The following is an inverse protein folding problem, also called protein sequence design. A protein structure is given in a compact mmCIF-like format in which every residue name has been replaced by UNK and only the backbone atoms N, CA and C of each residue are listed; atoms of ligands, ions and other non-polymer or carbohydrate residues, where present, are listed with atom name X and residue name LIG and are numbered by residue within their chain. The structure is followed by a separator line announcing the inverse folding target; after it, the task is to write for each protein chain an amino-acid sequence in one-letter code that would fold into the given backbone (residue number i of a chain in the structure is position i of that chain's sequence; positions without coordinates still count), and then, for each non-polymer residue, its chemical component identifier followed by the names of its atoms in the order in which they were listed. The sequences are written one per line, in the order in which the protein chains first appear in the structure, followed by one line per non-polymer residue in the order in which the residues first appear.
data_IF_093563511870
#
_entry.id   IF_093563511870
#
_cell.length_a   1.000
_cell.length_b   1.000
_cell.length_c   1.000
_cell.angle_alpha   90.00
_cell.angle_beta   90.00
_cell.angle_gamma   90.00
#
_symmetry.space_group_name_H-M   'P 1'
#
loop_
_entity.id
_entity.type
_entity.pdbx_description
1 polymer ?
#
# COMPACT_ATOMS: atom_id res chain seq x y z
N UNK A 1 -21.31 34.98 -26.34
CA UNK A 1 -21.50 33.43 -25.94
C UNK A 1 -21.93 33.91 -24.27
N UNK A 2 -23.08 33.84 -23.62
CA UNK A 2 -22.89 33.41 -22.32
C UNK A 2 -22.40 32.36 -21.70
N UNK A 3 -21.25 32.49 -20.99
CA UNK A 3 -20.51 31.35 -20.59
C UNK A 3 -21.48 30.34 -19.38
N UNK A 4 -21.84 29.42 -19.97
CA UNK A 4 -22.70 28.41 -19.01
C UNK A 4 -22.46 27.87 -17.88
N UNK A 5 -23.06 28.63 -16.69
CA UNK A 5 -22.89 28.53 -15.21
C UNK A 5 -23.02 27.12 -14.52
N UNK A 6 -22.10 26.65 -14.17
CA UNK A 6 -21.79 25.18 -14.16
C UNK A 6 -21.99 25.31 -12.42
N UNK A 7 -22.36 24.54 -11.80
CA UNK A 7 -23.36 24.07 -10.39
C UNK A 7 -21.71 24.30 -9.57
N UNK A 8 -21.74 24.94 -8.02
CA UNK A 8 -20.53 24.52 -7.26
C UNK A 8 -20.56 23.14 -7.50
N UNK A 9 -19.52 22.54 -6.58
CA UNK A 9 -19.18 21.02 -6.55
C UNK A 9 -20.00 20.37 -5.28
N UNK A 10 -20.62 21.17 -4.53
CA UNK A 10 -21.52 21.01 -3.64
C UNK A 10 -22.66 20.28 -3.63
N UNK A 11 -23.50 21.83 -4.94
CA UNK A 11 -24.61 21.11 -5.58
C UNK A 11 -24.54 20.36 -6.56
N UNK A 12 -23.61 20.30 -7.10
CA UNK A 12 -23.71 18.98 -8.25
C UNK A 12 -23.30 17.44 -7.63
N UNK A 13 -22.61 17.16 -6.45
CA UNK A 13 -22.80 16.34 -5.25
C UNK A 13 -24.10 16.40 -5.17
N UNK A 14 -24.81 16.99 -4.03
CA UNK A 14 -26.10 16.93 -3.75
C UNK A 14 -26.91 16.64 -4.51
N UNK A 15 -27.04 17.24 -5.98
CA UNK A 15 -27.93 17.03 -6.98
C UNK A 15 -27.31 15.08 -7.27
N UNK A 16 -26.22 14.91 -7.57
CA UNK A 16 -25.47 13.41 -7.70
C UNK A 16 -26.25 12.27 -6.44
N UNK A 17 -26.66 12.46 -5.60
CA UNK A 17 -26.99 11.61 -4.53
C UNK A 17 -28.94 11.74 -3.96
N UNK A 18 -29.13 13.01 -4.73
CA UNK A 18 -30.67 13.03 -4.93
C UNK A 18 -30.98 12.34 -6.26
N UNK A 19 -30.13 11.97 -7.14
CA UNK A 19 -30.49 10.89 -8.13
C UNK A 19 -30.06 9.69 -7.69
N UNK A 20 -29.47 9.64 -6.83
CA UNK A 20 -29.48 8.06 -6.22
C UNK A 20 -27.89 7.20 -6.86
N UNK A 21 -27.25 8.29 -7.33
CA UNK A 21 -25.71 7.92 -7.87
C UNK A 21 -24.80 7.58 -7.44
N UNK A 22 -24.13 6.19 -7.73
CA UNK A 22 -23.33 6.03 -6.66
C UNK A 22 -22.12 5.60 -6.62
N UNK A 23 -21.92 5.37 -8.31
CA UNK A 23 -20.96 4.93 -9.14
C UNK A 23 -20.34 5.77 -9.70
N UNK A 24 -18.94 5.98 -10.80
CA UNK A 24 -18.79 6.83 -12.04
C UNK A 24 -19.35 6.16 -13.18
N UNK A 25 -19.85 4.66 -13.36
CA UNK A 25 -19.84 4.20 -14.48
C UNK A 25 -21.93 4.65 -14.28
N UNK A 26 -22.25 4.67 -13.03
CA UNK A 26 -23.68 5.43 -13.29
C UNK A 26 -23.65 6.46 -13.80
N UNK A 27 -23.26 7.80 -13.06
CA UNK A 27 -23.18 8.96 -13.75
C UNK A 27 -22.61 8.96 -15.26
N UNK A 28 -21.99 8.52 -15.68
CA UNK A 28 -21.97 8.24 -17.48
C UNK A 28 -22.34 7.72 -17.65
N UNK A 29 -22.90 6.85 -17.27
CA UNK A 29 -24.55 6.20 -17.96
C UNK A 29 -25.50 7.11 -18.05
N UNK A 30 -25.98 8.13 -16.88
CA UNK A 30 -26.80 9.08 -16.86
C UNK A 30 -26.83 10.06 -17.34
N UNK A 31 -25.26 10.07 -17.66
CA UNK A 31 -25.17 11.98 -18.44
C UNK A 31 -25.05 11.28 -19.86
N UNK A 32 -25.69 10.29 -21.05
CA UNK A 32 -25.66 9.79 -22.05
C UNK A 32 -27.48 9.85 -22.28
N UNK A 33 -28.11 9.56 -20.91
CA UNK A 33 -29.57 9.48 -21.03
C UNK A 33 -30.69 10.97 -21.40
N UNK A 34 -31.49 11.26 -21.89
CA UNK A 34 -32.72 12.48 -21.94
C UNK A 34 -32.66 12.94 -20.76
N UNK A 35 -32.73 14.74 -20.31
CA UNK A 35 -33.01 15.29 -19.40
C UNK A 35 -31.67 15.69 -18.57
N UNK A 36 -30.79 15.49 -19.61
CA UNK A 36 -29.22 16.11 -18.14
C UNK A 36 -29.32 17.01 -18.01
N UNK A 37 -29.24 17.97 -16.82
CA UNK A 37 -29.02 19.65 -16.92
C UNK A 37 -27.88 19.88 -17.11
N UNK A 38 -28.00 21.01 -17.49
CA UNK A 38 -27.35 21.79 -18.36
C UNK A 38 -26.33 22.43 -17.77
N UNK A 39 -26.57 22.60 -16.27
CA UNK A 39 -25.64 23.31 -15.47
C UNK A 39 -25.24 22.26 -14.68
N UNK A 40 -24.99 21.49 -14.64
CA UNK A 40 -24.19 20.10 -13.99
C UNK A 40 -23.36 19.70 -15.34
N UNK A 41 -22.07 19.44 -14.77
CA UNK A 41 -20.75 19.15 -15.82
C UNK A 41 -20.68 17.47 -15.91
N UNK A 42 -20.67 17.06 -17.39
CA UNK A 42 -20.96 15.57 -17.32
C UNK A 42 -19.08 15.27 -17.17
N UNK A 43 -18.32 15.95 -16.96
CA UNK A 43 -17.06 15.45 -16.86
C UNK A 43 -16.65 16.58 -15.47
N UNK A 44 -16.86 16.00 -14.11
CA UNK A 44 -16.48 16.75 -13.07
C UNK A 44 -15.25 16.90 -12.58
N UNK A 45 -14.83 16.03 -12.81
CA UNK A 45 -13.34 15.86 -12.04
C UNK A 45 -12.53 16.95 -13.30
N UNK A 46 -12.93 17.13 -14.81
CA UNK A 46 -12.37 18.25 -15.60
C UNK A 46 -12.67 19.76 -14.83
N UNK A 47 -13.55 19.80 -14.10
CA UNK A 47 -13.61 20.80 -14.05
C UNK A 47 -12.81 22.04 -13.12
N UNK A 48 -12.24 23.07 -14.07
CA UNK A 48 -10.90 24.16 -13.22
C UNK A 48 -11.56 24.26 -11.80
N UNK A 49 -13.22 24.96 -11.74
CA UNK A 49 -13.27 25.42 -10.00
C UNK A 49 -13.39 24.12 -9.14
N UNK A 50 -13.55 23.10 -9.36
CA UNK A 50 -13.20 21.77 -8.65
C UNK A 50 -12.31 21.79 -8.25
N UNK A 51 -11.05 21.78 -9.23
CA UNK A 51 -9.80 21.32 -8.80
C UNK A 51 -9.24 21.38 -7.22
N UNK A 52 -9.70 22.42 -6.37
CA UNK A 52 -9.21 22.39 -5.26
C UNK A 52 -9.95 21.86 -4.07
N UNK A 53 -11.19 21.10 -4.37
CA UNK A 53 -12.06 20.79 -3.76
C UNK A 53 -11.96 19.28 -4.20
N UNK A 54 -12.16 18.70 -5.39
CA UNK A 54 -12.21 17.16 -5.70
C UNK A 54 -11.28 16.26 -5.18
N UNK A 55 -12.17 15.09 -4.64
CA UNK A 55 -11.27 13.99 -3.86
C UNK A 55 -11.62 13.12 -4.82
N UNK A 56 -12.31 12.92 -6.11
CA UNK A 56 -12.75 11.63 -6.69
C UNK A 56 -14.25 11.48 -6.57
N UNK A 57 -14.40 10.71 -7.35
CA UNK A 57 -15.95 10.06 -7.28
C UNK A 57 -16.43 9.56 -6.21
N UNK A 58 -15.46 9.01 -5.48
CA UNK A 58 -16.28 8.46 -4.29
C UNK A 58 -16.53 9.45 -3.54
N UNK A 59 -15.58 10.63 -3.20
CA UNK A 59 -16.30 11.60 -2.49
C UNK A 59 -17.31 12.70 -3.14
N UNK A 60 -17.30 12.65 -4.17
CA UNK A 60 -18.05 13.35 -5.08
C UNK A 60 -19.96 12.97 -5.14
N UNK A 61 -19.88 11.14 -4.98
CA UNK A 61 -20.92 10.54 -5.16
C UNK A 61 -21.55 10.62 -3.55
N UNK A 62 -20.78 11.34 -2.40
CA UNK A 62 -21.08 11.02 -0.87
C UNK A 62 -20.71 9.27 -0.45
N UNK A 63 -20.15 8.60 -1.27
CA UNK A 63 -19.71 7.09 -0.98
C UNK A 63 -18.60 7.04 -0.33
N UNK A 64 -17.88 7.90 -0.30
CA UNK A 64 -16.37 7.53 0.39
C UNK A 64 -16.85 7.94 2.02
N UNK A 65 -17.64 8.74 2.44
CA UNK A 65 -18.37 8.62 4.01
C UNK A 65 -18.40 7.28 4.30
N UNK A 66 -19.14 6.06 3.05
CA UNK A 66 -19.24 4.84 3.73
C UNK A 66 -18.58 3.51 3.67
N UNK A 67 -17.10 3.55 3.40
CA UNK A 67 -16.18 2.99 2.72
C UNK A 67 -15.56 2.16 4.46
N UNK A 68 -16.11 2.29 5.76
CA UNK A 68 -15.39 1.61 6.76
C UNK A 68 -16.41 0.98 7.74
N UNK A 69 -16.65 -0.18 7.75
CA UNK A 69 -17.04 -0.84 8.76
C UNK A 69 -18.51 -1.58 8.46
N UNK A 70 -19.19 -1.20 6.93
CA UNK A 70 -20.41 -1.99 7.12
C UNK A 70 -20.27 -2.74 6.05
N UNK A 71 -21.07 -3.61 6.00
CA UNK A 71 -21.17 -5.06 4.61
C UNK A 71 -21.82 -4.54 3.69
N UNK A 72 -21.54 -5.07 2.31
CA UNK A 72 -22.31 -4.45 1.22
C UNK A 72 -23.47 -4.83 1.41
N UNK A 73 -24.02 -5.93 1.79
CA UNK A 73 -25.59 -6.35 1.84
C UNK A 73 -26.00 -4.63 3.01
N UNK A 74 -25.50 -4.43 3.44
CA UNK A 74 -25.99 -3.14 4.54
C UNK A 74 -25.64 -1.62 4.00
N UNK A 75 -24.82 -1.57 3.40
CA UNK A 75 -24.36 -0.16 1.97
C UNK A 75 -25.47 -0.46 1.07
N UNK A 76 -26.28 -1.43 0.55
CA UNK A 76 -26.85 -1.37 -0.16
C UNK A 76 -28.48 -1.32 0.49
N UNK A 77 -28.47 -2.06 1.43
CA UNK A 77 -29.92 -1.23 2.18
C UNK A 77 -30.19 -0.15 2.29
N UNK A 78 -28.90 0.47 3.04
CA UNK A 78 -28.82 1.96 3.86
C UNK A 78 -29.51 2.68 2.48
N UNK A 79 -28.21 2.51 1.41
CA UNK A 79 -28.95 3.06 -0.02
C UNK A 79 -30.58 3.11 -0.77
N UNK A 80 -30.86 1.81 -0.81
CA UNK A 80 -32.29 1.14 -1.19
C UNK A 80 -33.16 2.38 -0.28
N UNK A 81 -33.27 2.10 1.10
CA UNK A 81 -33.71 2.54 2.15
C UNK A 81 -33.73 4.55 2.28
N UNK A 82 -32.48 4.50 2.31
CA UNK A 82 -32.53 6.19 2.39
C UNK A 82 -33.86 7.28 1.86
N UNK A 83 -34.76 6.37 0.53
CA UNK A 83 -35.59 7.44 -0.10
C UNK A 83 -36.69 7.30 0.84
N UNK A 84 -36.91 6.44 1.72
CA UNK A 84 -37.91 5.68 2.35
C UNK A 84 -37.76 5.86 3.82
N UNK A 85 -36.97 6.01 4.53
CA UNK A 85 -36.44 6.08 6.13
C UNK A 85 -35.67 7.35 6.22
N UNK A 86 -36.04 7.97 7.35
CA UNK A 86 -35.03 9.13 7.48
C UNK A 86 -33.92 8.71 8.67
N UNK A 87 -33.20 8.03 7.66
CA UNK A 87 -31.86 7.34 8.08
C UNK A 87 -30.70 8.48 8.89
N UNK A 88 -30.59 7.84 9.82
CA UNK A 88 -29.34 8.91 10.67
C UNK A 88 -27.58 8.70 9.76
N UNK A 89 -27.24 9.30 9.59
CA UNK A 89 -26.41 9.56 8.51
C UNK A 89 -25.04 9.05 9.11
N UNK A 90 -23.64 8.86 8.25
CA UNK A 90 -22.59 7.97 8.60
C UNK A 90 -22.40 6.53 9.01
N UNK A 91 -21.28 5.31 9.59
CA UNK A 91 -21.45 4.49 9.26
C UNK A 91 -21.36 3.42 10.31
N UNK A 92 -22.09 4.06 11.31
CA UNK A 92 -22.26 2.99 12.30
C UNK A 92 -23.38 4.14 13.05
N UNK A 93 -24.79 3.76 13.62
CA UNK A 93 -25.92 4.26 14.08
C UNK A 93 -26.05 3.93 15.51
N UNK A 94 -25.94 4.47 16.75
CA UNK A 94 -25.92 4.09 17.80
C UNK A 94 -26.91 4.55 18.84
N UNK A 95 -27.50 3.35 19.56
CA UNK A 95 -28.40 3.46 20.56
C UNK A 95 -28.10 3.66 22.27
N UNK A 96 -28.15 3.81 22.53
CA UNK A 96 -28.31 3.59 24.34
C UNK A 96 -29.94 3.11 24.48
N UNK A 97 -29.71 1.83 25.20
CA UNK A 97 -31.49 1.59 25.40
C UNK A 97 -32.08 1.75 27.22
N UNK A 98 -30.71 2.56 27.72
CA UNK A 98 -31.05 2.88 28.79
C UNK A 98 -31.10 1.36 29.72
N UNK A 99 -30.49 0.54 29.87
CA UNK A 99 -30.60 -0.55 30.56
C UNK A 99 -29.25 -0.68 31.32
N UNK A 100 -28.42 0.27 31.60
CA UNK A 100 -26.97 0.77 32.30
C UNK A 100 -25.80 -0.56 31.57
N UNK A 101 -26.18 -1.32 30.20
CA UNK A 101 -25.63 -1.92 29.42
C UNK A 101 -24.85 -0.99 28.69
N UNK A 102 -23.51 -2.06 27.68
CA UNK A 102 -23.22 -0.89 26.39
C UNK A 102 -24.02 -0.54 25.78
N UNK A 103 -24.16 0.30 24.74
CA UNK A 103 -24.30 1.11 23.94
C UNK A 103 -24.22 0.00 22.69
N UNK A 104 -25.24 -0.10 21.28
CA UNK A 104 -25.40 -0.95 20.87
C UNK A 104 -25.41 -0.37 19.14
N UNK A 105 -24.79 -0.56 18.31
CA UNK A 105 -24.86 -0.71 17.49
C UNK A 105 -25.09 -1.32 16.12
N UNK A 106 -26.16 -0.23 15.29
CA UNK A 106 -27.20 -0.72 14.28
C UNK A 106 -26.64 -0.47 13.25
N UNK A 107 -26.91 -1.02 12.30
CA UNK A 107 -26.45 -1.20 10.88
C UNK A 107 -27.57 0.26 10.39
N UNK A 108 -28.60 -0.24 10.35
CA UNK A 108 -29.92 0.74 9.57
C UNK A 108 -30.63 1.64 10.75
N UNK A 109 -31.01 2.90 11.00
CA UNK A 109 -31.38 3.18 12.03
C UNK A 109 -32.44 4.91 11.74
N UNK A 110 -34.04 4.90 12.21
CA UNK A 110 -34.28 5.75 11.78
C UNK A 110 -35.03 6.18 13.30
N UNK A 111 -34.32 7.00 14.01
CA UNK A 111 -34.64 7.40 14.80
C UNK A 111 -35.97 8.22 15.69
N UNK A 112 -36.25 8.68 14.49
CA UNK A 112 -38.00 9.54 14.57
C UNK A 112 -39.29 8.42 14.99
N UNK A 113 -38.90 7.55 13.74
CA UNK A 113 -39.84 6.42 14.04
C UNK A 113 -39.85 5.19 15.28
N UNK A 114 -38.42 5.43 15.85
CA UNK A 114 -38.29 4.41 16.51
C UNK A 114 -37.31 2.88 15.94
N UNK A 115 -37.43 2.88 14.85
CA UNK A 115 -37.17 1.61 13.55
C UNK A 115 -35.57 1.45 14.03
N UNK A 116 -35.01 0.44 13.72
CA UNK A 116 -33.96 -0.54 13.75
C UNK A 116 -33.90 -1.38 12.67
N UNK A 117 -32.85 -1.66 11.69
CA UNK A 117 -33.27 -2.79 10.77
C UNK A 117 -31.61 -3.18 11.05
N UNK A 118 -31.69 -4.47 11.11
CA UNK A 118 -30.01 -5.55 11.29
C UNK A 118 -30.05 -6.17 9.67
N UNK A 119 -29.00 -6.72 9.44
CA UNK A 119 -28.46 -7.20 8.13
C UNK A 119 -27.88 -8.72 9.08
N UNK A 120 -28.45 -9.68 8.75
CA UNK A 120 -27.32 -10.50 9.60
C UNK A 120 -27.52 -11.86 8.35
N UNK A 121 -25.91 -11.52 7.79
CA UNK A 121 -25.28 -12.22 7.21
C UNK A 121 -24.70 -13.55 7.61
N UNK A 122 -25.03 -14.75 6.65
CA UNK A 122 -25.23 -16.18 7.22
C UNK A 122 -23.41 -16.89 7.76
N UNK A 123 -22.59 -15.60 7.05
CA UNK A 123 -21.16 -16.35 7.81
C UNK A 123 -20.72 -16.09 9.09
N UNK A 124 -21.09 -14.58 9.67
CA UNK A 124 -21.13 -14.30 10.53
C UNK A 124 -22.39 -14.43 11.82
N UNK A 125 -23.63 -14.88 11.40
CA UNK A 125 -24.49 -15.51 12.89
C UNK A 125 -24.94 -16.37 12.51
N UNK A 126 -23.94 -17.37 12.43
CA UNK A 126 -24.04 -18.79 12.43
C UNK A 126 -23.85 -19.51 13.82
N UNK A 127 -24.68 -20.35 14.47
CA UNK A 127 -24.39 -21.08 15.62
C UNK A 127 -25.36 -20.65 16.86
N UNK A 128 -25.12 -21.56 17.62
CA UNK A 128 -26.27 -21.44 18.97
C UNK A 128 -25.94 -20.21 20.12
N UNK A 129 -24.51 -19.88 19.98
CA UNK A 129 -24.11 -18.42 20.87
C UNK A 129 -24.33 -16.90 20.02
N UNK A 130 -24.22 -17.18 18.37
CA UNK A 130 -24.82 -15.73 17.67
C UNK A 130 -26.33 -15.99 17.66
N UNK A 131 -27.05 -16.58 17.88
CA UNK A 131 -28.53 -16.60 17.48
C UNK A 131 -28.73 -16.14 19.33
N UNK A 132 -28.20 -16.82 20.59
CA UNK A 132 -28.52 -15.92 21.71
C UNK A 132 -27.77 -14.72 21.97
N UNK A 133 -27.24 -14.47 21.41
CA UNK A 133 -26.32 -12.69 21.00
C UNK A 133 -27.25 -12.08 20.60
N UNK A 134 -27.62 -12.38 19.39
CA UNK A 134 -28.67 -11.69 18.74
C UNK A 134 -30.19 -11.37 18.91
N UNK A 135 -30.94 -12.78 19.68
CA UNK A 135 -31.76 -12.76 20.32
C UNK A 135 -31.70 -10.92 21.00
N UNK A 136 -30.95 -11.60 22.28
CA UNK A 136 -30.47 -10.62 23.55
C UNK A 136 -30.59 -9.13 23.09
N UNK A 137 -29.58 -8.74 21.39
CA UNK A 137 -30.01 -7.43 21.26
C UNK A 137 -31.05 -6.64 21.32
N UNK A 138 -32.32 -7.92 20.04
CA UNK A 138 -33.34 -7.85 19.61
C UNK A 138 -34.41 -7.06 21.26
N UNK A 139 -34.10 -7.91 22.54
CA UNK A 139 -34.60 -8.16 23.37
C UNK A 139 -34.47 -6.99 23.87
N UNK A 140 -33.52 -6.20 24.23
CA UNK A 140 -32.76 -4.87 24.43
C UNK A 140 -33.14 -4.10 23.92
N UNK A 141 -33.27 -3.80 22.57
CA UNK A 141 -33.94 -2.65 21.90
C UNK A 141 -35.61 -2.78 22.12
N UNK A 142 -35.88 -4.03 22.10
CA UNK A 142 -37.83 -3.92 22.12
C UNK A 142 -37.83 -3.33 23.43
N UNK A 143 -37.50 -3.92 24.10
CA UNK A 143 -37.64 -3.44 25.83
C UNK A 143 -37.43 -2.09 26.28
N UNK A 144 -36.53 -1.37 25.17
CA UNK A 144 -36.19 0.22 25.10
C UNK A 144 -37.78 0.54 24.11
N UNK A 145 -38.16 0.14 23.33
CA UNK A 145 -39.08 0.18 23.31
C UNK A 145 -39.05 1.06 20.98
N UNK A 146 -37.86 0.12 20.84
CA UNK A 146 -37.37 0.15 19.16
C UNK A 146 -38.46 -1.12 18.62
N UNK A 147 -38.71 -0.56 17.40
CA UNK A 147 -39.06 -1.57 16.86
C UNK A 147 -37.98 -2.21 15.93
N UNK A 148 -37.48 -3.25 15.64
CA UNK A 148 -36.65 -4.52 15.40
C UNK A 148 -36.83 -5.04 13.89
N UNK A 149 -36.38 -4.78 12.60
CA UNK A 149 -36.64 -5.47 11.92
C UNK A 149 -35.35 -6.55 11.41
N UNK A 150 -35.13 -7.61 11.41
CA UNK A 150 -33.49 -8.16 10.97
C UNK A 150 -34.23 -8.90 9.67
N UNK A 151 -33.30 -8.56 9.05
CA UNK A 151 -33.31 -9.18 7.66
C UNK A 151 -32.36 -10.10 7.37
N UNK A 152 -32.61 -11.69 7.58
CA UNK A 152 -32.20 -12.90 7.87
C UNK A 152 -31.80 -13.83 6.62
N UNK A 153 -29.97 -13.99 6.27
CA UNK A 153 -29.58 -14.18 5.13
C UNK A 153 -29.92 -15.83 5.40
N UNK A 154 -30.83 -16.25 4.12
CA UNK A 154 -30.56 -18.04 4.04
C UNK A 154 -29.62 -18.70 4.49
N UNK A 155 -29.24 -19.79 5.52
CA UNK A 155 -30.66 -20.43 5.99
C UNK A 155 -30.81 -19.91 7.66
N UNK A 156 -30.42 -18.93 7.53
CA UNK A 156 -30.55 -18.67 8.99
C UNK A 156 -32.21 -18.23 9.61
N UNK A 157 -32.55 -19.04 10.64
CA UNK A 157 -33.75 -19.16 11.10
C UNK A 157 -34.52 -17.49 11.69
N UNK A 158 -35.67 -16.96 11.47
CA UNK A 158 -36.33 -15.82 11.68
C UNK A 158 -36.06 -15.87 13.42
N UNK A 159 -35.47 -14.48 14.19
CA UNK A 159 -35.71 -14.74 15.72
C UNK A 159 -37.18 -14.26 15.95
N UNK A 160 -37.89 -13.40 15.14
CA UNK A 160 -39.08 -12.97 15.23
C UNK A 160 -39.89 -13.14 14.04
N UNK A 161 -40.76 -14.00 13.91
CA UNK A 161 -41.77 -14.70 12.50
C UNK A 161 -42.94 -13.49 12.15
N UNK A 162 -42.55 -12.71 12.88
CA UNK A 162 -43.61 -11.08 12.92
C UNK A 162 -42.66 -10.15 12.15
N UNK A 163 -41.70 -9.62 12.73
CA UNK A 163 -40.80 -8.55 12.37
C UNK A 163 -39.61 -8.80 11.53
N UNK A 164 -39.11 -10.01 11.53
CA UNK A 164 -38.07 -10.49 10.31
C UNK A 164 -38.22 -11.16 9.56
N UNK A 165 -37.57 -10.72 8.45
CA UNK A 165 -37.65 -11.27 7.40
C UNK A 165 -36.59 -12.08 6.48
N UNK A 166 -37.04 -13.45 5.98
CA UNK A 166 -35.73 -14.04 5.31
C UNK A 166 -35.60 -13.72 3.72
N UNK A 167 -33.94 -13.40 3.58
CA UNK A 167 -33.79 -13.43 2.18
C UNK A 167 -32.95 -14.46 1.60
N UNK A 168 -32.70 -14.43 0.56
CA UNK A 168 -31.43 -15.36 0.04
C UNK A 168 -30.06 -14.05 -0.10
N UNK A 169 -29.17 -15.00 -0.27
CA UNK A 169 -28.11 -14.48 -0.74
C UNK A 169 -27.88 -13.67 -1.94
N UNK A 170 -27.91 -12.11 -1.95
CA UNK A 170 -27.89 -11.65 -2.73
C UNK A 170 -27.35 -11.87 -4.22
N UNK A 171 -26.19 -12.55 -4.57
CA UNK A 171 -25.14 -13.00 -5.21
C UNK A 171 -25.01 -11.75 -6.42
N UNK A 172 -25.12 -10.36 -5.78
CA UNK A 172 -24.73 -9.24 -7.01
C UNK A 172 -25.92 -8.73 -7.21
N UNK A 173 -27.51 -9.48 -7.29
CA UNK A 173 -28.53 -8.81 -6.67
C UNK A 173 -29.24 -8.29 -5.22
N UNK A 174 -28.42 -6.78 -5.39
CA UNK A 174 -28.93 -6.58 -4.37
C UNK A 174 -30.46 -5.84 -3.96
N UNK A 175 -30.67 -5.31 -4.66
CA UNK A 175 -32.11 -4.85 -5.06
C UNK A 175 -33.22 -6.01 -4.71
N UNK A 176 -32.51 -7.48 -5.19
CA UNK A 176 -34.06 -8.46 -4.37
C UNK A 176 -33.87 -8.28 -2.87
N UNK A 177 -33.29 -7.82 -2.18
CA UNK A 177 -32.65 -7.76 -0.82
C UNK A 177 -33.93 -6.68 -0.14
N UNK A 178 -33.32 -5.54 -1.15
CA UNK A 178 -33.82 -4.42 -0.75
C UNK A 178 -35.68 -4.13 -0.87
N UNK A 179 -35.91 -5.09 -1.87
CA UNK A 179 -37.37 -5.36 -2.53
C UNK A 179 -37.95 -5.76 -0.81
N UNK A 180 -37.33 -7.20 -0.69
CA UNK A 180 -37.92 -7.95 0.21
C UNK A 180 -38.07 -6.73 1.67
N UNK A 181 -37.27 -6.31 1.78
CA UNK A 181 -37.68 -4.99 3.04
C UNK A 181 -38.12 -4.40 2.76
N UNK A 182 -38.43 -3.52 1.96
CA UNK A 182 -39.33 -2.91 1.50
C UNK A 182 -41.07 -3.31 1.46
N UNK A 183 -41.23 -4.61 0.54
CA UNK A 183 -42.50 -5.05 0.41
C UNK A 183 -42.81 -5.96 2.24
N UNK A 184 -41.59 -6.20 2.88
CA UNK A 184 -41.96 -6.47 4.22
C UNK A 184 -42.76 -5.67 5.23
N UNK A 185 -42.28 -4.17 5.11
CA UNK A 185 -42.20 -3.13 5.69
C UNK A 185 -44.05 -2.36 5.55
N UNK A 186 -44.08 -3.00 4.18
CA UNK A 186 -45.53 -2.31 3.68
C UNK A 186 -46.55 -3.68 3.95
N UNK A 187 -46.26 -4.78 4.39
CA UNK A 187 -46.94 -5.44 5.05
C UNK A 187 -47.21 -5.45 6.26
N UNK A 188 -46.08 -4.93 6.73
CA UNK A 188 -46.24 -4.35 8.72
C UNK A 188 -47.35 -3.76 8.92
N UNK A 189 -46.96 -2.43 7.76
CA UNK A 189 -48.05 -1.72 7.81
C UNK A 189 -49.36 -1.80 7.92
N UNK A 190 -49.62 -2.77 6.84
CA UNK A 190 -50.90 -3.30 6.47
C UNK A 190 -51.11 -3.91 7.55
N UNK A 191 -50.75 -4.84 8.53
CA UNK A 191 -50.88 -5.36 9.50
C UNK A 191 -50.86 -4.50 11.08
N UNK A 192 -50.87 -3.60 10.75
CA UNK A 192 -50.53 -2.35 11.80
C UNK A 192 -49.76 -2.84 12.77
N UNK A 193 -48.35 -3.02 12.79
CA UNK A 193 -47.31 -3.44 13.32
C UNK A 193 -46.51 -2.47 13.25
N UNK A 194 -46.42 -1.81 11.99
CA UNK A 194 -45.29 -0.86 11.87
C UNK A 194 -46.49 0.55 11.73
N UNK A 195 -46.47 1.75 11.63
CA UNK A 195 -46.77 2.82 11.73
C UNK A 195 -46.58 3.42 10.08
N UNK A 196 -47.90 3.25 9.22
CA UNK A 196 -47.33 3.81 7.93
C UNK A 196 -46.95 5.34 8.14
N UNK A 197 -47.35 6.71 8.74
CA UNK A 197 -46.35 8.06 8.68
C UNK A 197 -46.23 8.40 7.75
N UNK A 198 -46.66 8.21 6.32
CA UNK A 198 -45.88 8.73 4.73
C UNK A 198 -45.39 7.39 3.84
N UNK A 199 -44.86 6.49 4.79
CA UNK A 199 -44.10 4.71 4.42
C UNK A 199 -44.77 4.06 3.18
N UNK A 200 -46.09 4.35 3.43
CA UNK A 200 -46.56 3.40 1.89
C UNK A 200 -46.41 3.74 0.53
N UNK A 201 -46.47 5.34 0.62
CA UNK A 201 -46.32 6.27 -0.63
C UNK A 201 -44.66 6.23 -0.83
N UNK A 202 -44.13 6.28 0.14
CA UNK A 202 -42.14 6.37 -0.19
C UNK A 202 -42.02 4.90 -0.28
N UNK A 203 -42.52 3.87 -0.05
CA UNK A 203 -42.26 2.16 -0.14
C UNK A 203 -42.66 2.09 -1.80
N UNK A 204 -44.00 2.48 -2.03
CA UNK A 204 -44.44 2.26 -3.52
C UNK A 204 -43.61 3.26 -4.05
N UNK A 205 -43.25 4.15 -4.10
CA UNK A 205 -42.40 4.95 -5.02
C UNK A 205 -40.67 4.24 -5.30
N UNK A 206 -40.24 4.50 -4.49
CA UNK A 206 -39.40 3.60 -4.35
C UNK A 206 -39.45 1.55 -5.15
N UNK A 207 -40.55 1.39 -5.06
CA UNK A 207 -41.14 0.26 -5.69
C UNK A 207 -41.42 -0.08 -7.01
N UNK A 208 -41.65 1.71 -7.32
CA UNK A 208 -41.99 1.98 -8.80
C UNK A 208 -40.57 2.23 -9.75
N UNK A 209 -39.88 2.31 -9.08
CA UNK A 209 -38.13 3.08 -9.40
C UNK A 209 -36.84 1.78 -8.52
N UNK A 210 -37.08 0.68 -9.61
CA UNK A 210 -36.52 -0.81 -9.23
C UNK A 210 -35.35 -0.04 -9.55
N UNK A 211 -33.90 -0.61 -8.46
CA UNK A 211 -32.46 -0.04 -9.30
C UNK A 211 -32.30 -1.46 -10.22
N UNK A 212 -31.51 -1.43 -10.64
CA UNK A 212 -31.60 -2.07 -12.23
C UNK A 212 -30.29 -3.93 -10.95
N UNK A 213 -30.49 -4.77 -11.57
CA UNK A 213 -30.26 -6.06 -10.29
C UNK A 213 -28.43 -5.86 -10.80
N UNK A 214 -27.61 -5.02 -11.47
CA UNK A 214 -26.37 -4.86 -11.44
C UNK A 214 -25.93 -3.59 -10.85
N UNK A 215 -26.67 -2.84 -10.37
CA UNK A 215 -26.14 -1.85 -9.50
C UNK A 215 -25.29 -1.63 -8.89
N UNK A 216 -25.17 -2.43 -8.13
CA UNK A 216 -24.39 -2.56 -7.15
C UNK A 216 -22.96 -3.49 -7.40
N UNK A 217 -22.70 -3.84 -8.89
CA UNK A 217 -21.68 -5.17 -9.41
C UNK A 217 -20.58 -4.02 -9.40
N UNK A 218 -20.23 -2.87 -9.17
CA UNK A 218 -19.59 -2.30 -8.80
C UNK A 218 -18.58 -2.06 -7.79
N UNK A 219 -19.86 -3.10 -6.88
CA UNK A 219 -19.91 -3.73 -5.49
C UNK A 219 -19.63 -4.98 -5.20
N UNK A 220 -19.64 -5.97 -6.33
CA UNK A 220 -18.93 -7.00 -6.38
C UNK A 220 -18.00 -7.59 -6.34
N UNK A 221 -17.07 -8.52 -5.63
CA UNK A 221 -15.42 -8.91 -5.56
C UNK A 221 -15.47 -8.90 -7.29
N UNK A 222 -14.92 -8.13 -8.13
CA UNK A 222 -14.85 -8.36 -9.30
C UNK A 222 -13.77 -9.79 -9.74
N UNK A 223 -14.30 -10.53 -10.65
CA UNK A 223 -14.21 -11.88 -10.84
C UNK A 223 -12.44 -11.91 -10.65
N UNK A 224 -12.02 -12.64 -9.77
CA UNK A 224 -10.19 -12.67 -9.11
C UNK A 224 -9.96 -13.31 -10.25
N UNK A 225 -8.85 -12.40 -10.85
CA UNK A 225 -8.33 -12.85 -11.91
C UNK A 225 -7.58 -14.14 -12.13
N UNK A 226 -7.83 -14.97 -12.32
CA UNK A 226 -7.26 -16.15 -12.69
C UNK A 226 -5.59 -15.67 -12.71
N UNK A 227 -4.72 -17.16 -11.75
CA UNK A 227 -3.08 -16.61 -11.92
C UNK A 227 -2.99 -16.67 -13.67
N UNK A 228 -3.24 -17.84 -14.27
CA UNK A 228 -3.33 -17.50 -15.75
C UNK A 228 -3.36 -16.26 -16.46
N UNK A 229 -4.73 -15.58 -16.40
CA UNK A 229 -4.74 -14.73 -16.76
C UNK A 229 -4.30 -13.44 -16.38
N UNK A 230 -4.11 -13.28 -15.06
CA UNK A 230 -3.10 -12.15 -14.55
C UNK A 230 -1.87 -12.05 -15.25
N UNK A 231 -0.88 -12.96 -15.33
CA UNK A 231 0.20 -13.74 -16.30
C UNK A 231 -0.19 -12.96 -17.47
N UNK A 232 -1.05 -13.70 -18.31
CA UNK A 232 -1.29 -12.90 -19.64
C UNK A 232 -1.35 -11.45 -19.69
N UNK A 233 -2.00 -11.02 -18.90
CA UNK A 233 -2.28 -9.83 -18.84
C UNK A 233 -0.91 -8.96 -18.26
N UNK A 234 -0.17 -9.24 -17.74
CA UNK A 234 0.95 -8.16 -16.92
C UNK A 234 2.45 -8.59 -17.84
N UNK A 235 2.67 -9.68 -18.29
CA UNK A 235 3.70 -10.16 -19.53
C UNK A 235 4.28 -9.07 -20.15
N UNK A 236 3.06 -9.02 -21.28
CA UNK A 236 3.37 -7.55 -22.60
C UNK A 236 3.46 -6.42 -22.39
N UNK A 237 3.80 -6.26 -20.47
CA UNK A 237 3.82 -4.90 -20.08
C UNK A 237 4.89 -3.74 -19.91
N UNK A 238 5.98 -5.04 -19.90
CA UNK A 238 7.52 -4.82 -19.82
C UNK A 238 7.38 -4.29 -18.50
N UNK A 239 6.68 -4.97 -17.68
CA UNK A 239 6.93 -4.83 -15.56
C UNK A 239 7.45 -5.67 -15.35
N UNK A 240 9.00 -5.16 -14.82
CA UNK A 240 10.28 -5.95 -15.19
C UNK A 240 10.48 -6.23 -13.41
N UNK A 241 9.74 -5.45 -12.53
CA UNK A 241 10.38 -5.97 -11.00
C UNK A 241 8.97 -5.56 -10.09
N UNK A 242 9.12 -6.10 -9.19
CA UNK A 242 8.07 -6.18 -7.87
C UNK A 242 7.66 -4.41 -7.39
N UNK A 243 8.86 -3.83 -7.30
CA UNK A 243 8.54 -2.27 -6.99
C UNK A 243 7.49 -1.67 -8.20
N UNK A 244 7.78 -1.77 -9.40
CA UNK A 244 6.96 -1.86 -10.63
C UNK A 244 5.72 -2.06 -10.36
N UNK A 245 5.27 -2.80 -10.47
CA UNK A 245 4.06 -3.46 -10.05
C UNK A 245 3.36 -3.07 -8.35
N UNK A 246 4.12 -2.88 -7.61
CA UNK A 246 3.88 -2.33 -6.37
C UNK A 246 3.45 -0.51 -6.68
N UNK A 247 4.04 0.02 -7.87
CA UNK A 247 3.93 1.54 -8.37
C UNK A 247 2.83 1.43 -9.07
N UNK A 248 2.30 0.03 -9.75
CA UNK A 248 1.20 0.50 -10.56
C UNK A 248 -0.16 -0.02 -9.74
N UNK A 249 0.20 -0.73 -8.88
CA UNK A 249 -0.83 -0.89 -7.83
C UNK A 249 -1.19 0.50 -7.13
N UNK A 250 -0.55 1.24 -6.67
CA UNK A 250 -0.73 2.39 -6.04
C UNK A 250 -1.34 3.45 -6.46
N UNK A 251 -0.50 3.36 -7.95
CA UNK A 251 -1.85 4.82 -8.59
C UNK A 251 -3.02 4.41 -9.06
N UNK A 252 -3.54 3.10 -9.32
CA UNK A 252 -5.11 2.27 -9.13
C UNK A 252 -5.03 1.99 -10.62
N UNK A 253 -4.17 1.66 -11.46
CA UNK A 253 -4.26 1.93 -12.94
C UNK A 253 -4.06 -0.05 -13.16
N UNK A 254 -4.11 -0.77 -12.23
CA UNK A 254 -4.38 -2.22 -12.44
C UNK A 254 -5.99 -2.51 -12.88
N UNK A 255 -6.35 -3.57 -13.73
CA UNK A 255 -7.88 -3.90 -13.79
C UNK A 255 -8.39 -4.01 -13.02
N UNK A 256 -9.70 -3.96 -12.61
CA UNK A 256 -10.59 -4.14 -12.24
C UNK A 256 -10.17 -5.95 -11.59
N UNK A 257 -10.83 -6.06 -10.46
CA UNK A 257 -10.11 -7.52 -9.45
C UNK A 257 -9.03 -7.97 -9.64
N UNK A 258 -7.78 -7.54 -10.27
CA UNK A 258 -6.45 -7.48 -10.38
C UNK A 258 -6.03 -7.71 -8.75
N UNK A 259 -5.14 -8.47 -8.13
CA UNK A 259 -4.77 -8.58 -6.92
C UNK A 259 -3.55 -7.68 -7.05
N UNK A 260 -3.81 -7.08 -6.05
CA UNK A 260 -2.55 -5.72 -5.85
C UNK A 260 -1.38 -6.50 -5.37
N UNK A 261 -1.47 -8.04 -4.10
CA UNK A 261 -0.51 -8.53 -3.77
C UNK A 261 -1.10 -10.00 -4.37
N UNK A 262 -0.18 -10.40 -5.51
CA UNK A 262 -0.24 -11.92 -6.28
C UNK A 262 0.15 -13.03 -5.57
N UNK A 263 1.49 -12.76 -4.81
CA UNK A 263 1.35 -14.22 -3.54
C UNK A 263 0.88 -14.76 -2.83
N UNK A 264 0.27 -13.35 -2.14
CA UNK A 264 -1.09 -13.83 -1.06
C UNK A 264 -2.21 -14.29 -1.92
N UNK A 265 -2.77 -13.89 -3.23
CA UNK A 265 -3.91 -13.86 -4.21
C UNK A 265 -4.11 -15.52 -4.32
N UNK A 266 -2.70 -15.97 -4.39
CA UNK A 266 -2.51 -17.02 -5.29
C UNK A 266 -1.82 -18.24 -4.87
N UNK A 267 -1.70 -18.44 -3.64
CA UNK A 267 -1.15 -19.26 -2.30
C UNK A 267 -0.29 -20.25 -3.16
N UNK A 268 -1.49 -21.46 -3.72
CA UNK A 268 -1.21 -22.42 -4.15
C UNK A 268 -0.16 -22.73 -5.21
N UNK A 269 -0.53 -21.48 -6.23
CA UNK A 269 -0.04 -21.90 -7.87
C UNK A 269 1.19 -20.13 -8.09
N UNK A 270 1.42 -20.27 -7.08
CA UNK A 270 2.24 -19.21 -6.96
C UNK A 270 4.09 -19.59 -7.10
N UNK A 271 4.47 -19.13 -8.36
CA UNK A 271 5.65 -19.44 -9.06
C UNK A 271 6.91 -18.81 -8.77
N UNK A 272 6.63 -17.27 -8.03
CA UNK A 272 7.67 -16.06 -7.99
C UNK A 272 7.18 -14.84 -8.92
N UNK A 273 8.24 -13.80 -8.99
CA UNK A 273 7.61 -12.76 -9.49
C UNK A 273 8.03 -12.84 -10.44
N UNK A 274 9.24 -13.56 -10.77
CA UNK A 274 9.95 -14.14 -11.88
C UNK A 274 9.07 -14.37 -13.07
N UNK A 275 8.11 -15.33 -12.94
CA UNK A 275 7.61 -15.95 -13.54
C UNK A 275 6.11 -15.48 -13.74
N UNK A 276 5.44 -14.67 -12.88
CA UNK A 276 4.18 -13.98 -12.92
C UNK A 276 4.17 -12.64 -13.83
N UNK A 277 4.98 -11.73 -13.64
CA UNK A 277 5.61 -10.94 -14.76
C UNK A 277 6.86 -10.67 -15.75
N UNK A 278 6.76 -12.45 -15.80
CA UNK A 278 7.41 -12.69 -17.33
C UNK A 278 8.62 -12.13 -17.48
N UNK A 279 9.84 -12.18 -16.54
CA UNK A 279 10.64 -11.89 -16.48
C UNK A 279 11.98 -12.42 -16.43
N UNK A 280 11.60 -13.81 -15.78
CA UNK A 280 12.58 -15.03 -15.56
C UNK A 280 13.58 -15.02 -14.38
N UNK A 281 13.37 -13.82 -14.37
CA UNK A 281 14.07 -13.72 -12.39
C UNK A 281 13.54 -14.56 -11.15
N UNK A 282 14.56 -15.67 -11.35
CA UNK A 282 14.39 -16.42 -10.30
C UNK A 282 15.07 -15.70 -8.78
N UNK A 283 14.28 -16.39 -7.55
CA UNK A 283 14.72 -15.50 -6.45
C UNK A 283 15.78 -16.05 -6.10
N UNK A 284 17.12 -15.26 -5.63
CA UNK A 284 18.87 -15.78 -5.16
C UNK A 284 18.32 -16.72 -4.04
N UNK A 285 17.19 -17.03 -3.66
CA UNK A 285 17.55 -18.02 -2.23
C UNK A 285 17.18 -19.50 -2.91
N UNK A 286 16.14 -19.46 -4.13
CA UNK A 286 15.69 -20.84 -5.16
C UNK A 286 17.16 -21.00 -6.15
N UNK A 287 18.73 -20.36 -6.42
CA UNK A 287 19.13 -20.59 -7.14
C UNK A 287 19.91 -21.47 -6.65
N UNK A 288 20.34 -22.62 -7.45
CA UNK A 288 21.53 -23.82 -7.16
C UNK A 288 22.57 -22.88 -7.66
N UNK A 289 23.76 -22.29 -6.60
CA UNK A 289 25.12 -21.39 -6.86
C UNK A 289 26.03 -22.62 -7.35
N UNK A 290 27.10 -22.27 -7.99
CA UNK A 290 28.38 -23.10 -8.13
C UNK A 290 29.10 -23.15 -6.90
N UNK A 291 30.06 -23.88 -6.55
CA UNK A 291 30.94 -23.37 -5.29
C UNK A 291 31.66 -22.69 -6.13
N UNK A 292 32.26 -22.39 -5.03
CA UNK A 292 33.47 -21.04 -4.61
C UNK A 292 34.41 -21.09 -5.43
N UNK A 293 35.32 -22.44 -5.53
CA UNK A 293 36.29 -22.86 -6.59
C UNK A 293 35.71 -22.18 -7.77
N UNK A 294 34.40 -23.04 -8.51
CA UNK A 294 34.29 -22.83 -9.87
C UNK A 294 33.67 -21.00 -9.98
N UNK A 295 33.44 -20.85 -9.53
CA UNK A 295 32.73 -19.29 -9.17
C UNK A 295 34.03 -18.53 -9.09
N UNK A 296 35.67 -18.31 -8.52
CA UNK A 296 36.45 -18.14 -8.45
C UNK A 296 37.35 -18.37 -9.76
N UNK A 297 37.45 -20.02 -10.42
CA UNK A 297 37.74 -20.13 -11.65
C UNK A 297 37.05 -19.02 -12.63
N UNK A 298 36.35 -18.69 -13.04
CA UNK A 298 35.36 -18.35 -13.53
C UNK A 298 35.56 -16.91 -13.71
N UNK A 299 36.10 -16.18 -12.93
CA UNK A 299 36.24 -14.77 -12.27
C UNK A 299 37.13 -14.47 -12.94
N UNK A 300 38.75 -15.79 -12.56
CA UNK A 300 40.25 -15.43 -12.88
C UNK A 300 39.90 -16.01 -14.42
N UNK A 301 39.21 -16.49 -15.02
CA UNK A 301 39.45 -16.43 -16.62
C UNK A 301 38.98 -15.50 -17.65
N UNK A 302 37.99 -14.98 -16.79
CA UNK A 302 37.48 -13.60 -17.30
C UNK A 302 38.60 -12.40 -17.16
N UNK A 303 39.17 -12.62 -16.09
CA UNK A 303 40.67 -11.60 -15.92
C UNK A 303 39.80 -10.35 -15.16
N UNK A 304 39.03 -10.77 -14.13
CA UNK A 304 38.35 -9.92 -13.66
C UNK A 304 39.04 -9.52 -12.33
N UNK A 305 39.10 -7.59 -12.10
CA UNK A 305 40.31 -7.30 -11.11
C UNK A 305 39.68 -6.86 -9.99
N UNK A 306 38.37 -6.52 -9.82
CA UNK A 306 38.39 -5.82 -8.51
C UNK A 306 36.54 -6.29 -8.29
N UNK A 307 35.78 -5.99 -7.22
CA UNK A 307 34.61 -5.94 -7.08
C UNK A 307 33.82 -5.61 -8.07
N UNK A 308 34.00 -3.79 -8.21
CA UNK A 308 33.64 -3.07 -8.85
C UNK A 308 33.25 -3.57 -10.33
N UNK A 309 34.34 -4.28 -11.03
CA UNK A 309 34.66 -4.77 -12.39
C UNK A 309 33.55 -6.10 -12.35
N UNK A 310 33.76 -7.46 -11.07
CA UNK A 310 32.89 -8.41 -10.84
C UNK A 310 31.36 -7.78 -10.87
N UNK A 311 30.77 -6.62 -10.44
CA UNK A 311 29.41 -6.14 -10.04
C UNK A 311 28.88 -5.81 -11.61
N UNK A 312 30.01 -5.05 -12.06
CA UNK A 312 29.56 -4.47 -13.60
C UNK A 312 29.36 -5.91 -14.63
N UNK A 313 29.40 -6.90 -14.28
CA UNK A 313 29.18 -7.77 -15.40
C UNK A 313 27.52 -8.53 -15.59
N UNK A 314 27.16 -7.58 -14.94
CA UNK A 314 25.83 -8.16 -14.73
C UNK A 314 25.08 -9.76 -15.63
N UNK A 315 24.62 -9.64 -16.49
CA UNK A 315 24.31 -10.75 -17.25
C UNK A 315 25.41 -11.67 -18.15
N UNK A 316 26.38 -10.88 -18.45
CA UNK A 316 27.87 -11.53 -18.83
C UNK A 316 28.14 -12.65 -17.61
N UNK A 317 27.64 -13.05 -16.46
CA UNK A 317 27.89 -14.26 -15.45
C UNK A 317 27.12 -14.96 -15.91
N UNK A 318 27.43 -16.32 -15.87
CA UNK A 318 26.49 -17.52 -15.79
C UNK A 318 25.28 -17.24 -14.67
N UNK A 319 23.99 -17.84 -15.16
CA UNK A 319 23.15 -17.77 -14.26
C UNK A 319 23.36 -18.49 -12.46
N UNK A 320 23.74 -19.78 -12.29
CA UNK A 320 24.80 -20.31 -11.73
C UNK A 320 25.64 -19.58 -10.82
N UNK A 321 26.09 -18.57 -11.04
CA UNK A 321 27.41 -17.47 -10.83
C UNK A 321 27.04 -16.78 -10.07
N UNK A 322 26.85 -16.80 -8.44
CA UNK A 322 26.44 -15.54 -7.66
C UNK A 322 26.88 -13.98 -8.08
N UNK A 323 25.97 -13.05 -8.35
CA UNK A 323 26.44 -11.73 -8.29
C UNK A 323 26.82 -10.98 -6.72
N UNK A 324 26.37 -11.54 -5.84
CA UNK A 324 27.24 -11.44 -4.20
C UNK A 324 28.31 -12.60 -3.76
N UNK A 325 29.51 -12.90 -4.28
CA UNK A 325 29.94 -14.17 -3.89
C UNK A 325 30.20 -14.32 -2.32
N UNK A 326 30.78 -13.25 -1.19
CA UNK A 326 30.43 -13.17 -0.19
C UNK A 326 29.50 -13.40 0.92
N UNK A 327 28.11 -13.52 0.02
CA UNK A 327 27.10 -13.17 0.92
C UNK A 327 26.76 -15.21 0.60
N UNK A 328 26.91 -15.80 -0.28
CA UNK A 328 26.77 -16.75 -0.43
C UNK A 328 27.72 -17.84 0.05
N UNK A 329 28.97 -17.35 -0.58
CA UNK A 329 29.88 -18.27 0.39
C UNK A 329 30.82 -17.74 1.60
N UNK A 330 29.78 -17.40 2.87
CA UNK A 330 29.73 -16.87 3.87
C UNK A 330 31.08 -17.77 4.92
N UNK A 331 30.79 -19.02 5.00
CA UNK A 331 31.53 -19.55 5.47
C UNK A 331 33.24 -19.66 4.89
N UNK A 332 33.69 -19.65 3.46
CA UNK A 332 34.86 -19.84 3.15
C UNK A 332 35.51 -18.31 2.56
N UNK A 333 34.79 -17.41 2.76
CA UNK A 333 34.88 -16.29 1.90
C UNK A 333 36.00 -16.02 2.37
N UNK A 334 37.19 -15.48 1.86
CA UNK A 334 38.86 -15.22 2.22
C UNK A 334 38.66 -13.64 1.69
N UNK A 335 37.93 -13.34 1.09
CA UNK A 335 37.70 -11.62 0.25
C UNK A 335 37.93 -11.72 -1.00
N UNK A 336 38.03 -10.49 -1.38
CA UNK A 336 38.13 -10.39 -3.18
C UNK A 336 39.44 -10.71 -3.46
N UNK A 337 40.45 -10.44 -2.76
CA UNK A 337 41.80 -10.77 -3.33
C UNK A 337 42.21 -12.48 -3.19
N UNK A 338 41.61 -13.18 -2.31
CA UNK A 338 41.67 -14.71 -3.03
C UNK A 338 40.44 -14.95 -4.17
N UNK A 339 39.40 -14.58 -4.15
CA UNK A 339 37.92 -14.97 -4.99
C UNK A 339 38.99 -14.59 -6.18
N UNK A 340 39.48 -13.29 -6.36
CA UNK A 340 39.56 -12.46 -8.22
C UNK A 340 41.50 -13.53 -8.63
N UNK A 341 41.89 -13.68 -7.57
CA UNK A 341 43.45 -14.09 -8.31
C UNK A 341 44.16 -12.96 -8.37
N UNK A 342 43.86 -11.84 -7.14
CA UNK A 342 44.76 -10.46 -7.10
C UNK A 342 45.78 -10.25 -6.07
N UNK A 343 45.86 -11.26 -5.04
CA UNK A 343 46.44 -11.27 -4.13
C UNK A 343 46.22 -9.94 -3.22
N UNK A 344 45.70 -9.58 -3.32
CA UNK A 344 45.18 -7.91 -2.40
C UNK A 344 44.35 -8.72 -1.34
N UNK A 345 45.24 -8.18 0.17
CA UNK A 345 45.16 -8.35 0.93
C UNK A 345 44.26 -7.25 1.99
N UNK A 346 43.02 -7.55 2.46
CA UNK A 346 41.73 -6.62 2.94
C UNK A 346 42.86 -5.95 4.23
N UNK A 347 42.33 -4.46 4.26
CA UNK A 347 43.43 -3.58 5.14
C UNK A 347 43.39 -3.55 6.67
N UNK A 348 42.01 -4.43 7.15
CA UNK A 348 42.40 -4.90 8.35
C UNK A 348 43.36 -6.12 8.34
N UNK A 349 43.69 -7.13 8.08
CA UNK A 349 44.59 -8.19 8.05
C UNK A 349 46.21 -7.70 7.20
N UNK A 350 46.38 -6.64 7.50
CA UNK A 350 47.92 -5.69 6.54
C UNK A 350 48.16 -5.90 8.20
N UNK A 351 49.59 -6.46 8.36
CA UNK A 351 50.47 -6.25 9.24
C UNK A 351 51.54 -4.99 8.85
N UNK A 352 51.37 -4.19 9.47
CA UNK A 352 52.58 -3.24 9.10
C UNK A 352 54.09 -3.03 9.88
N UNK A 353 54.79 -2.79 9.46
CA UNK A 353 56.11 -2.23 10.06
C UNK A 353 55.85 -1.59 11.19
N UNK A 354 57.11 -1.12 12.22
CA UNK A 354 56.79 -0.05 13.39
C UNK A 354 57.30 1.29 12.43
N UNK A 355 56.88 2.42 12.92
CA UNK A 355 57.44 3.95 11.99
C UNK A 355 58.49 3.79 11.58
N UNK A 356 59.68 2.99 12.55
CA UNK A 356 61.32 3.18 12.16
C UNK A 356 61.40 2.99 10.95
N UNK A 357 60.91 1.31 10.78
CA UNK A 357 61.76 0.64 9.92
C UNK A 357 60.77 1.34 8.55
N UNK A 358 59.39 1.75 8.64
CA UNK A 358 58.81 2.39 7.22
C UNK A 358 59.35 3.98 6.99
N UNK A 359 60.00 4.40 8.13
CA UNK A 359 60.87 5.82 7.91
C UNK A 359 62.43 5.30 7.15
N UNK A 360 62.72 4.44 7.74
CA UNK A 360 63.85 4.05 7.26
C UNK A 360 64.16 3.81 5.71
N UNK A 361 62.74 2.60 5.27
CA UNK A 361 62.67 2.25 4.31
C UNK A 361 62.65 3.40 3.40
N UNK A 362 61.49 4.49 3.42
CA UNK A 362 61.63 5.71 2.84
C UNK A 362 63.06 6.92 2.45
N UNK A 363 63.51 6.83 3.49
CA UNK A 363 65.23 7.47 3.78
C UNK A 363 65.97 6.81 2.90
N UNK A 364 66.32 5.10 3.08
CA UNK A 364 66.97 4.97 1.67
C UNK A 364 66.33 4.33 0.62
N UNK A 365 65.32 4.91 0.05
CA UNK A 365 64.79 5.16 -0.98
C UNK A 365 64.69 6.01 -1.79
N UNK A 366 65.24 7.38 -1.30
CA UNK A 366 65.48 8.95 -1.81
C UNK A 366 64.33 9.21 -1.49
N UNK A 367 63.12 9.16 -0.48
CA UNK A 367 61.74 9.70 -0.82
C UNK A 367 61.98 10.99 0.34
N UNK A 368 61.41 12.11 0.20
CA UNK A 368 61.67 13.03 0.83
C UNK A 368 59.97 13.94 0.81
N UNK A 369 59.46 13.71 0.60
CA UNK A 369 57.97 14.05 -0.22
C UNK A 369 56.79 13.56 -0.13
N UNK A 370 55.91 13.82 1.02
CA UNK A 370 54.78 12.78 0.52
C UNK A 370 54.14 12.42 -0.86
N UNK A 371 54.28 13.44 -1.52
CA UNK A 371 54.35 13.20 -3.09
C UNK A 371 54.83 11.92 -3.30
N UNK A 372 56.09 11.81 -3.19
CA UNK A 372 57.41 11.33 -3.96
C UNK A 372 56.65 9.47 -2.74
N UNK A 373 56.60 9.61 -1.68
CA UNK A 373 56.16 8.38 -0.98
C UNK A 373 54.67 7.62 -1.45
N UNK A 374 53.49 8.10 -2.43
CA UNK A 374 52.31 7.72 -2.92
C UNK A 374 52.72 7.40 -4.14
N UNK A 375 53.78 8.20 -4.64
CA UNK A 375 54.08 7.55 -6.11
C UNK A 375 54.58 6.18 -5.81
N UNK A 376 55.32 5.49 -4.95
CA UNK A 376 56.19 4.26 -4.94
C UNK A 376 55.01 2.83 -5.10
N UNK A 377 54.95 2.23 -6.27
CA UNK A 377 54.47 1.62 -6.81
C UNK A 377 55.19 -0.15 -6.02
N UNK A 378 56.54 -0.06 -6.09
CA UNK A 378 57.67 -1.20 -5.74
C UNK A 378 57.40 -0.74 -3.59
N UNK A 379 56.52 -0.69 -3.01
CA UNK A 379 57.05 -0.69 -1.46
C UNK A 379 56.49 -1.96 -1.42
N UNK A 380 57.13 -2.51 -0.14
CA UNK A 380 56.95 -3.78 0.59
C UNK A 380 55.55 -3.48 1.03
N UNK A 381 54.67 -5.08 1.16
CA UNK A 381 53.54 -5.26 1.98
C UNK A 381 53.33 -4.95 3.28
N UNK A 382 54.17 -4.93 4.06
CA UNK A 382 54.43 -4.17 5.10
C UNK A 382 55.20 -2.97 5.70
N UNK A 383 55.02 -2.27 5.10
CA UNK A 383 55.16 -0.44 4.37
C UNK A 383 54.09 -0.18 4.70
N UNK A 384 53.09 0.75 5.17
CA UNK A 384 51.93 1.40 4.57
C UNK A 384 51.87 2.48 3.62
N UNK A 385 50.83 2.56 2.96
CA UNK A 385 50.98 3.43 1.43
C UNK A 385 50.39 4.59 2.56
N UNK A 386 49.78 4.94 3.71
CA UNK A 386 49.14 6.04 4.61
C UNK A 386 50.01 5.97 6.32
N UNK A 387 51.41 6.33 6.21
CA UNK A 387 51.95 5.92 7.42
C UNK A 387 51.13 6.65 8.29
N UNK A 388 50.42 7.75 8.02
CA UNK A 388 49.91 8.84 8.89
C UNK A 388 48.78 8.55 9.89
N UNK A 389 48.01 7.37 8.82
CA UNK A 389 46.61 6.72 9.89
C UNK A 389 47.37 5.31 10.44
N UNK A 390 48.20 4.97 10.32
CA UNK A 390 49.20 3.73 10.76
C UNK A 390 49.56 4.17 12.33
N UNK A 391 50.23 5.31 12.13
CA UNK A 391 51.37 5.54 13.44
C UNK A 391 50.65 7.10 14.38
N UNK A 392 49.32 7.12 13.77
CA UNK A 392 48.54 7.86 14.41
C UNK A 392 49.14 8.88 15.78
N UNK A 393 49.54 7.89 16.57
CA UNK A 393 50.13 8.55 17.60
C UNK A 393 51.07 8.90 17.75
N UNK A 394 52.51 8.54 17.14
CA UNK A 394 53.83 8.75 17.02
C UNK A 394 53.59 9.70 15.84
N UNK A 395 52.62 10.25 14.91
CA UNK A 395 53.24 10.82 13.89
C UNK A 395 53.28 12.09 13.78
N UNK A 396 54.30 13.52 13.51
CA UNK A 396 54.73 14.29 14.04
C UNK A 396 54.94 14.84 12.48
N UNK A 397 54.37 14.78 11.67
CA UNK A 397 54.49 15.10 10.37
C UNK A 397 55.18 14.85 9.31
N UNK A 398 55.32 14.89 8.08
CA UNK A 398 56.10 14.17 6.88
C UNK A 398 57.42 14.59 6.75
N UNK A 399 58.05 15.79 7.57
CA UNK A 399 59.46 15.99 7.66
C UNK A 399 60.20 15.51 8.91
N UNK A 400 59.16 15.02 10.19
CA UNK A 400 59.51 14.11 11.12
C UNK A 400 59.41 12.80 10.76
N UNK A 401 59.18 11.89 9.56
CA UNK A 401 58.84 10.95 9.46
C UNK A 401 60.04 10.55 8.24
N UNK A 402 60.27 11.34 7.14
CA UNK A 402 61.11 11.11 6.47
C UNK A 402 62.88 11.92 6.64
N UNK A 403 62.56 12.55 7.77
CA UNK A 403 64.27 13.46 7.88
C UNK A 403 64.47 14.44 7.41
N UNK A 404 63.06 15.07 6.96
CA UNK A 404 63.69 16.16 5.96
C UNK A 404 63.51 17.55 6.37
N UNK A 405 64.30 18.57 5.83
CA UNK A 405 64.20 19.87 6.64
C UNK A 405 63.49 20.79 5.84
N UNK A 406 62.53 21.04 6.15
CA UNK A 406 61.34 21.97 6.23
C UNK A 406 60.87 22.30 7.60
N UNK A 407 61.06 24.06 7.25
CA UNK A 407 60.60 24.92 7.67
C UNK A 407 59.17 24.98 8.38
N UNK A 408 58.56 24.33 9.62
CA UNK A 408 57.38 24.95 9.99
C UNK A 408 56.84 26.24 10.10
N UNK A 409 55.56 25.92 9.23
CA UNK A 409 55.26 27.46 8.85
C UNK A 409 54.51 28.13 10.41
N UNK A 410 55.08 28.46 10.79
CA UNK A 410 55.28 29.38 12.09
C UNK A 410 55.61 30.11 12.65
N UNK A 411 57.36 30.54 11.78
CA UNK A 411 58.00 31.90 11.84
C UNK A 411 57.62 32.71 10.68
N UNK A 412 56.38 33.58 11.30
CA UNK A 412 55.69 34.97 10.22
C UNK A 412 55.15 35.42 10.97
N UNK A 413 56.09 36.52 12.08
CA UNK A 413 55.02 37.65 12.69
C UNK A 413 55.33 37.43 13.91
N UNK A 414 56.30 38.21 14.21
CA UNK A 414 56.89 38.88 15.16
C UNK A 414 57.78 40.02 14.73
N UNK A 415 57.16 41.20 14.23
CA UNK A 415 57.91 42.16 13.63
C UNK A 415 57.27 43.52 13.58
N UNK A 416 56.14 43.42 14.65
CA UNK A 416 55.41 45.08 14.26
C UNK A 416 54.88 45.25 15.75
N UNK A 417 55.19 45.53 17.06
CA UNK A 417 54.53 46.51 18.12
C UNK A 417 55.89 46.94 18.81
N UNK A 418 56.23 48.13 18.39
CA UNK A 418 56.35 48.99 19.49
C UNK A 418 57.47 50.09 19.30
N UNK A 419 56.71 51.61 18.36
CA UNK A 419 57.63 52.35 18.13
C UNK A 419 56.29 53.70 18.58
N UNK A 420 55.74 54.18 19.86
CA UNK A 420 55.37 55.08 20.05
C UNK A 420 54.76 55.04 21.83
N UNK A 421 56.04 55.53 22.31
CA UNK A 421 56.23 56.28 23.44
C UNK A 421 57.37 56.97 23.84
N UNK A 422 57.87 57.97 23.16
CA UNK A 422 58.43 59.22 23.84
C UNK A 422 58.28 60.05 22.75
N UNK A 423 57.17 61.25 23.47
CA UNK A 423 57.18 62.74 22.93
C UNK A 423 55.90 63.06 23.22
#
# INVERSE_FOLDING_TARGET
MARKTVRSLNDASAWAQAQGIMTQDEWDARTKMDGWPADIPKCPQSVVAYKGQWKGFKSFLGVSAWSGGLSRPELALKHGLQGVLDLVPGQRAVVDPADGERVLFLDLLDRSRRLAIEYDGRHWHKGEARYVSDAQKSLRLTTAGWSVIRVREAPLALLNPTWDVAVQSPRGNYWSVIEAVLRHMARLIAEGHLQDDGLSERIDEALSMPLPPDAFRHVEPVAKWSYVDAKAWVQPMGIETEDEWRMLTRSGQLPPGMPGNPPSAYPDVWEGWGVFLGTGNVYNGDREFCTLAEASTWAQAQQVRSQRAWQALGDRRPSNIPSNPQTIYKSQWQGWGHFLGTGTVANGERRFCVMAEASAWGRDHGISTKKEWGARRDRPAHIPSNPQNVYEVEWRGWAHFLATDHPRARDVDTAAVDDLVTA
#
